data_IF_139592345511
#
_entry.id   IF_139592345511
#
_cell.length_a   1.000
_cell.length_b   1.000
_cell.length_c   1.000
_cell.angle_alpha   90.00
_cell.angle_beta   90.00
_cell.angle_gamma   90.00
#
_symmetry.space_group_name_H-M   'P 1'
#
loop_
_entity.id
_entity.type
_entity.pdbx_description
1 polymer ?
#
# COMPACT_ATOMS: atom_id res chain seq x y z
N UNK A 1 -1.36 0.69 61.66
CA UNK A 1 -2.13 0.79 60.33
C UNK A 1 -1.23 0.44 59.71
N UNK A 2 -1.24 -0.32 58.78
CA UNK A 2 -0.50 0.15 57.19
C UNK A 2 -1.20 0.58 56.18
N UNK A 3 -0.04 1.36 55.05
CA UNK A 3 -0.41 1.60 53.68
C UNK A 3 0.99 1.83 53.11
N UNK A 4 1.68 1.36 52.73
CA UNK A 4 2.19 0.63 51.59
C UNK A 4 2.56 2.23 50.43
N UNK A 5 3.06 2.50 51.02
CA UNK A 5 3.67 3.16 49.59
C UNK A 5 5.29 2.63 50.15
N UNK A 6 6.05 1.61 49.37
CA UNK A 6 7.27 1.62 49.20
C UNK A 6 7.81 2.59 48.42
N UNK A 7 9.68 2.89 49.91
CA UNK A 7 10.31 4.22 48.35
C UNK A 7 10.36 3.67 47.08
N UNK A 8 9.32 4.43 46.26
CA UNK A 8 9.76 3.99 45.00
C UNK A 8 10.87 4.64 44.88
N UNK A 9 11.55 3.50 44.23
CA UNK A 9 12.70 3.15 43.48
C UNK A 9 12.67 3.58 42.53
N UNK A 10 12.14 4.56 42.25
CA UNK A 10 12.56 5.80 40.82
C UNK A 10 14.43 5.65 40.82
N UNK A 11 14.73 4.21 40.63
CA UNK A 11 15.94 4.19 39.75
C UNK A 11 16.00 5.08 38.08
N UNK A 12 15.99 6.11 39.36
CA UNK A 12 16.71 7.42 38.56
C UNK A 12 18.21 6.41 37.73
N UNK A 13 17.81 5.60 37.22
CA UNK A 13 18.95 5.17 35.91
C UNK A 13 19.82 6.76 35.58
N UNK A 14 21.40 6.50 36.32
CA UNK A 14 22.12 7.66 36.10
C UNK A 14 21.60 8.69 34.96
N UNK A 15 21.32 9.65 34.99
CA UNK A 15 21.81 10.59 33.40
C UNK A 15 23.01 9.79 32.90
N UNK A 16 22.60 8.74 31.97
CA UNK A 16 23.67 8.88 30.93
C UNK A 16 24.18 9.86 30.61
N UNK A 17 25.30 9.94 31.07
CA UNK A 17 26.24 10.93 30.54
C UNK A 17 26.72 10.45 28.77
N UNK A 18 25.96 10.20 28.04
CA UNK A 18 25.57 9.71 26.70
C UNK A 18 26.55 10.82 26.02
N UNK A 19 28.24 10.61 25.68
CA UNK A 19 28.54 11.62 24.80
C UNK A 19 27.43 11.94 23.62
N UNK A 20 27.93 13.33 22.71
CA UNK A 20 27.03 13.72 22.24
C UNK A 20 27.01 12.28 20.83
N UNK A 21 28.22 11.63 20.72
CA UNK A 21 28.08 10.46 19.78
C UNK A 21 27.70 9.58 20.19
N UNK A 22 26.80 9.31 21.01
CA UNK A 22 25.90 7.98 20.94
C UNK A 22 24.79 8.32 20.91
N UNK A 23 24.55 9.93 21.24
CA UNK A 23 22.88 10.25 21.11
C UNK A 23 22.49 10.47 19.40
N UNK A 24 24.01 10.57 19.00
CA UNK A 24 23.77 10.63 17.17
C UNK A 24 23.82 9.16 16.55
N UNK A 25 24.30 8.27 17.00
CA UNK A 25 24.15 6.63 16.87
C UNK A 25 22.75 6.42 17.24
N UNK A 26 22.05 6.69 18.78
CA UNK A 26 20.94 6.60 18.61
C UNK A 26 20.02 6.96 17.42
N UNK A 27 20.04 7.69 17.14
CA UNK A 27 19.15 8.22 15.91
C UNK A 27 19.04 8.02 14.90
N UNK A 28 20.70 7.81 14.34
CA UNK A 28 20.90 6.96 13.49
C UNK A 28 20.44 5.33 12.95
N UNK A 29 20.63 4.61 14.14
CA UNK A 29 20.17 3.09 14.54
C UNK A 29 18.53 2.98 14.18
N UNK A 30 18.08 4.73 15.06
CA UNK A 30 16.19 4.32 15.24
C UNK A 30 15.99 4.91 13.47
N UNK A 31 16.53 5.81 13.09
CA UNK A 31 16.42 6.34 11.79
C UNK A 31 16.82 5.48 10.76
N UNK A 32 17.22 4.25 10.73
CA UNK A 32 17.92 3.45 9.87
C UNK A 32 16.58 2.04 10.29
N UNK A 33 16.28 2.03 11.24
CA UNK A 33 14.69 0.88 11.25
C UNK A 33 13.81 1.11 11.02
N UNK A 34 13.73 2.60 11.49
CA UNK A 34 12.04 3.21 10.43
C UNK A 34 12.12 3.38 9.27
N UNK A 35 13.47 3.88 8.38
CA UNK A 35 13.67 3.74 7.19
C UNK A 35 13.01 2.37 6.39
N UNK A 36 13.75 1.42 6.77
CA UNK A 36 13.81 -0.19 6.76
C UNK A 36 12.24 -0.72 6.42
N UNK A 37 11.73 -0.06 7.55
CA UNK A 37 10.16 -0.49 8.00
C UNK A 37 8.91 0.15 7.41
N UNK A 38 9.28 1.36 7.33
CA UNK A 38 8.33 2.06 6.46
C UNK A 38 8.76 1.70 4.73
N UNK A 39 10.20 2.61 4.51
CA UNK A 39 10.25 2.66 3.13
C UNK A 39 10.01 1.41 2.05
N UNK A 40 11.05 0.15 2.83
CA UNK A 40 10.99 -0.55 2.03
C UNK A 40 9.73 -1.45 1.65
N UNK A 41 8.81 -1.71 2.34
CA UNK A 41 7.95 -2.21 2.03
C UNK A 41 6.88 -0.98 0.99
N UNK A 42 6.41 0.44 1.41
CA UNK A 42 6.38 1.06 0.22
C UNK A 42 6.57 1.39 -0.86
N UNK A 43 7.93 0.79 -1.03
CA UNK A 43 8.50 1.20 -2.78
C UNK A 43 7.86 -0.44 -3.19
N UNK A 44 7.81 -1.54 -2.30
CA UNK A 44 6.94 -3.01 -2.53
C UNK A 44 5.58 -2.28 -3.21
N UNK A 45 4.61 -2.15 -2.37
CA UNK A 45 3.07 -2.26 -2.76
C UNK A 45 3.27 -1.22 -3.88
N UNK A 46 3.75 -0.29 -4.26
CA UNK A 46 4.10 0.97 -5.24
C UNK A 46 4.37 -0.18 -6.55
N UNK A 47 5.58 -0.87 -6.67
CA UNK A 47 6.23 -1.63 -7.17
C UNK A 47 4.68 -2.73 -7.84
N UNK A 48 4.24 -3.16 -7.03
CA UNK A 48 3.01 -4.16 -6.99
C UNK A 48 1.82 -3.36 -7.67
N UNK A 49 1.74 -2.37 -7.51
CA UNK A 49 0.38 -1.56 -8.05
C UNK A 49 0.70 -1.62 -9.21
N UNK A 50 1.85 -0.53 -9.82
CA UNK A 50 2.36 -0.79 -10.97
C UNK A 50 2.52 -1.75 -11.84
N UNK A 51 3.07 -2.79 -11.47
CA UNK A 51 3.00 -3.99 -12.35
C UNK A 51 1.64 -4.45 -12.16
N UNK A 52 0.51 -4.68 -11.63
CA UNK A 52 -0.96 -4.68 -11.69
C UNK A 52 -1.18 -4.12 -12.82
N UNK A 53 -1.37 -2.97 -12.98
CA UNK A 53 -1.49 -1.92 -13.33
C UNK A 53 -1.28 -1.95 -15.32
N UNK A 54 0.21 -2.02 -15.47
CA UNK A 54 1.08 -2.64 -16.78
C UNK A 54 0.58 -4.00 -17.20
N UNK A 55 -0.26 -4.93 -16.43
CA UNK A 55 -0.45 -6.07 -16.99
C UNK A 55 -1.55 -6.26 -17.46
N UNK A 56 -2.25 -5.16 -17.54
CA UNK A 56 -4.11 -5.05 -18.04
C UNK A 56 -3.65 -4.77 -19.40
N UNK A 57 -4.31 -5.78 -20.41
CA UNK A 57 -4.24 -5.89 -21.44
C UNK A 57 -6.07 -5.94 -22.08
N UNK A 58 -6.33 -5.52 -23.23
CA UNK A 58 -7.10 -5.57 -24.23
C UNK A 58 -7.63 -7.19 -24.03
N UNK A 59 -8.79 -7.41 -23.66
CA UNK A 59 -10.18 -8.68 -23.58
C UNK A 59 -9.90 -9.11 -21.76
N UNK A 60 -9.32 -8.62 -21.20
CA UNK A 60 -9.49 -8.97 -19.63
C UNK A 60 -10.30 -8.55 -18.70
N UNK A 61 -10.78 -9.42 -17.81
CA UNK A 61 -12.27 -8.22 -16.97
C UNK A 61 -11.22 -8.05 -16.10
N UNK A 62 -11.88 -6.70 -15.14
CA UNK A 62 -11.22 -6.10 -14.77
C UNK A 62 -12.04 -5.63 -13.63
N UNK A 63 -12.09 -5.37 -12.09
CA UNK A 63 -12.70 -4.82 -10.81
C UNK A 63 -12.24 -3.56 -10.70
N UNK A 64 -13.24 -2.80 -10.84
CA UNK A 64 -12.81 -1.29 -9.90
C UNK A 64 -13.00 -0.79 -8.66
N UNK A 65 -12.43 -0.17 -8.31
CA UNK A 65 -12.58 0.63 -6.86
C UNK A 65 -13.70 0.93 -6.90
N UNK A 66 -14.77 1.42 -7.66
CA UNK A 66 -16.18 1.55 -7.92
C UNK A 66 -17.09 0.39 -7.42
N UNK A 67 -16.67 -0.97 -7.54
CA UNK A 67 -17.59 -2.33 -7.58
C UNK A 67 -17.89 -2.21 -9.09
N UNK A 68 -17.39 -1.44 -9.67
CA UNK A 68 -18.05 -2.13 -11.19
C UNK A 68 -17.17 -2.90 -11.88
N UNK A 69 -17.50 -3.88 -12.27
CA UNK A 69 -17.07 -5.17 -13.30
C UNK A 69 -17.12 -5.02 -14.77
N UNK A 70 -15.94 -5.24 -15.65
CA UNK A 70 -16.70 -5.33 -16.86
C UNK A 70 -14.86 -5.67 -17.65
N UNK A 71 -15.22 -5.80 -19.21
CA UNK A 71 -14.18 -6.02 -19.96
C UNK A 71 -13.40 -5.08 -20.93
N UNK A 72 -12.33 -5.25 -20.34
CA UNK A 72 -11.47 -4.02 -21.19
C UNK A 72 -11.58 -3.85 -23.11
N UNK A 73 -11.76 -3.07 -23.51
CA UNK A 73 -11.82 -2.78 -24.92
C UNK A 73 -10.87 -2.40 -25.41
N UNK A 74 -10.47 -1.16 -25.03
CA UNK A 74 -9.21 -0.47 -25.64
C UNK A 74 -8.63 0.29 -24.24
N UNK A 75 -6.93 0.11 -24.37
CA UNK A 75 -6.00 0.98 -23.49
C UNK A 75 -5.71 1.83 -24.23
N UNK A 76 -5.58 2.70 -23.40
CA UNK A 76 -4.90 4.28 -23.76
C UNK A 76 -3.57 4.32 -23.49
N UNK A 77 -2.52 4.91 -24.00
CA UNK A 77 -1.47 5.34 -23.48
C UNK A 77 -0.93 6.80 -22.84
N UNK A 78 -2.20 6.94 -22.44
CA UNK A 78 -2.72 8.42 -21.44
C UNK A 78 -2.85 7.74 -20.19
N UNK A 79 -2.97 6.61 -20.04
CA UNK A 79 -3.22 6.07 -18.46
C UNK A 79 -5.02 5.82 -18.10
N UNK A 80 -5.85 6.03 -19.03
CA UNK A 80 -6.97 5.47 -19.78
C UNK A 80 -7.52 4.22 -20.22
N UNK A 81 -8.64 3.80 -19.86
CA UNK A 81 -8.94 2.26 -20.20
C UNK A 81 -10.02 2.09 -20.30
N UNK A 82 -10.90 2.02 -21.45
CA UNK A 82 -11.91 1.98 -21.59
C UNK A 82 -12.56 0.47 -21.46
N UNK A 83 -14.25 0.49 -20.65
CA UNK A 83 -14.11 -1.12 -20.08
C UNK A 83 -15.90 -1.46 -20.65
N UNK A 84 -16.21 -2.11 -21.07
CA UNK A 84 -17.52 -2.69 -21.78
C UNK A 84 -18.04 -2.99 -20.59
N UNK A 85 -19.04 -2.74 -19.61
CA UNK A 85 -19.88 -3.30 -18.45
C UNK A 85 -21.03 -4.11 -19.60
N UNK A 86 -21.71 -3.93 -20.77
CA UNK A 86 -22.65 -4.98 -21.53
C UNK A 86 -21.89 -5.02 -22.86
N UNK A 87 -22.94 -5.44 -23.66
CA UNK A 87 -22.50 -5.14 -25.33
C UNK A 87 -22.51 -3.93 -25.65
N UNK A 88 -23.32 -2.79 -25.24
CA UNK A 88 -23.75 -1.76 -25.72
C UNK A 88 -23.36 -0.25 -24.81
N UNK A 89 -22.79 -0.76 -23.53
CA UNK A 89 -22.20 0.50 -22.57
C UNK A 89 -20.58 0.44 -22.85
N UNK A 90 -20.11 1.68 -23.03
CA UNK A 90 -18.29 1.32 -22.73
C UNK A 90 -18.36 2.83 -21.82
N UNK A 91 -17.20 2.25 -20.72
CA UNK A 91 -16.88 3.57 -19.94
C UNK A 91 -15.44 3.55 -19.99
N UNK A 92 -15.15 4.57 -19.54
CA UNK A 92 -13.50 5.34 -20.00
C UNK A 92 -13.41 5.80 -18.69
N UNK A 93 -12.37 5.08 -17.94
CA UNK A 93 -11.82 5.13 -16.54
C UNK A 93 -9.83 5.31 -16.63
N UNK A 94 -10.04 5.86 -15.68
CA UNK A 94 -8.13 5.64 -15.10
C UNK A 94 -7.93 4.41 -14.80
N UNK A 95 -6.28 3.98 -15.68
CA UNK A 95 -6.32 2.77 -14.65
C UNK A 95 -5.74 2.22 -13.28
N UNK A 96 -5.60 3.56 -12.97
CA UNK A 96 -5.43 3.33 -11.74
C UNK A 96 -6.16 3.08 -10.43
N UNK A 97 -7.60 3.21 -10.87
CA UNK A 97 -9.07 3.17 -10.23
C UNK A 97 -9.32 1.64 -10.93
N UNK A 98 -8.55 0.38 -11.41
CA UNK A 98 -8.55 -0.79 -11.19
C UNK A 98 -8.19 -1.37 -9.86
N UNK A 99 -8.88 -2.19 -9.40
CA UNK A 99 -8.64 -2.83 -8.12
C UNK A 99 -7.74 -4.14 -8.57
N UNK A 100 -7.95 -5.11 -8.96
CA UNK A 100 -8.16 -6.39 -9.80
C UNK A 100 -8.00 -6.62 -10.87
N UNK A 101 -7.31 -7.81 -11.91
CA UNK A 101 -8.04 -7.85 -12.87
C UNK A 101 -8.09 -9.49 -12.34
N UNK A 102 -9.32 -9.99 -12.74
CA UNK A 102 -10.46 -11.08 -12.65
C UNK A 102 -9.86 -12.05 -13.82
N UNK A 103 -9.66 -13.19 -13.88
CA UNK A 103 -9.78 -14.43 -14.66
C UNK A 103 -11.04 -14.55 -15.96
N UNK A 104 -10.77 -14.53 -17.10
CA UNK A 104 -11.54 -14.36 -18.31
C UNK A 104 -12.59 -15.44 -17.88
N UNK A 105 -14.18 -14.89 -18.16
CA UNK A 105 -15.57 -15.54 -17.64
C UNK A 105 -15.28 -15.40 -16.80
N UNK A 106 -15.49 -14.55 -15.65
CA UNK A 106 -15.93 -14.70 -14.27
C UNK A 106 -17.30 -13.75 -14.75
N UNK A 107 -17.44 -12.57 -15.50
CA UNK A 107 -18.49 -11.95 -15.92
C UNK A 107 -19.86 -12.97 -16.30
N UNK A 108 -19.19 -14.01 -16.61
CA UNK A 108 -20.25 -15.15 -17.26
C UNK A 108 -20.80 -15.68 -16.19
N UNK A 109 -20.17 -15.49 -15.08
CA UNK A 109 -20.25 -16.55 -14.01
C UNK A 109 -21.09 -15.96 -13.14
N UNK A 110 -21.53 -14.55 -13.12
CA UNK A 110 -21.97 -13.40 -12.10
C UNK A 110 -23.48 -13.28 -12.71
#
# INVERSE_FOLDING_TARGET
MSFFISDAVAATGAPAQGSPMSLILMLVVFGLIFYFMILRPQQKRTKEHKKLMDSIAKGDEVLTNGGLVGRVTKVAENGYIAIALNDTTEVVIKRDFVAAVLPKGTMKAL
#
